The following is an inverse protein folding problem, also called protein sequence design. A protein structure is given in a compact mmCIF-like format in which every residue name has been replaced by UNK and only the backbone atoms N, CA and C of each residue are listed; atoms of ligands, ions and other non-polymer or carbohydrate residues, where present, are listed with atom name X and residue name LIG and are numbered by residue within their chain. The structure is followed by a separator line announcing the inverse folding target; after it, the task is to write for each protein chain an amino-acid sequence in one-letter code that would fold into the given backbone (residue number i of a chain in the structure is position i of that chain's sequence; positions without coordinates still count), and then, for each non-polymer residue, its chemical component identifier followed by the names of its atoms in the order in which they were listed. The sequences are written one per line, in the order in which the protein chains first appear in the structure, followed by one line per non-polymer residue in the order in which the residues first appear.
data_IF_248713949480
#
_entry.id   IF_248713949480
#
_cell.length_a   1.000
_cell.length_b   1.000
_cell.length_c   1.000
_cell.angle_alpha   90.00
_cell.angle_beta   90.00
_cell.angle_gamma   90.00
#
_symmetry.space_group_name_H-M   'P 1'
#
loop_
_entity.id
_entity.type
_entity.pdbx_description
1 polymer ?
#
# COMPACT_ATOMS: atom_id res chain seq x y z
N UNK A 1 -52.47 21.18 -35.35
CA UNK A 1 -52.44 21.90 -36.52
C UNK A 1 -52.61 23.34 -36.12
N UNK A 2 -51.86 24.60 -36.34
CA UNK A 2 -51.93 25.96 -36.14
C UNK A 2 -51.68 26.56 -34.59
N UNK A 3 -50.38 26.70 -33.70
CA UNK A 3 -49.94 28.27 -34.87
C UNK A 3 -49.75 29.18 -34.17
N UNK A 4 -49.12 29.99 -33.60
CA UNK A 4 -48.82 31.46 -32.50
C UNK A 4 -49.22 31.43 -31.47
N UNK A 5 -48.41 32.61 -30.53
CA UNK A 5 -47.07 33.06 -30.88
C UNK A 5 -46.29 33.23 -29.53
N UNK A 6 -45.25 33.54 -29.09
CA UNK A 6 -44.27 33.93 -27.95
C UNK A 6 -44.47 35.36 -27.97
N UNK A 7 -43.99 35.82 -26.34
CA UNK A 7 -43.57 36.92 -26.17
C UNK A 7 -42.96 36.94 -24.61
N UNK A 8 -41.59 36.80 -24.93
CA UNK A 8 -40.51 37.62 -24.32
C UNK A 8 -40.81 38.84 -23.39
N UNK A 9 -40.46 39.22 -22.09
CA UNK A 9 -39.52 40.37 -21.16
C UNK A 9 -39.70 39.98 -20.25
N UNK A 10 -37.63 39.89 -19.86
CA UNK A 10 -36.95 40.40 -19.19
C UNK A 10 -36.80 41.38 -17.93
N UNK A 11 -35.96 40.80 -17.04
CA UNK A 11 -35.29 41.92 -15.89
C UNK A 11 -35.10 41.49 -14.85
N UNK A 12 -34.31 41.34 -13.77
CA UNK A 12 -34.30 41.06 -12.54
C UNK A 12 -32.97 40.50 -12.33
N UNK A 13 -31.69 41.50 -12.54
CA UNK A 13 -30.21 41.16 -11.72
C UNK A 13 -29.98 42.19 -10.55
N UNK A 14 -29.79 41.71 -9.66
CA UNK A 14 -28.99 42.61 -8.18
C UNK A 14 -27.95 40.61 -8.17
N UNK A 15 -26.68 41.37 -8.41
CA UNK A 15 -25.63 41.78 -7.81
C UNK A 15 -24.52 41.56 -6.20
N UNK A 16 -23.89 40.93 -6.43
CA UNK A 16 -22.86 40.33 -5.21
C UNK A 16 -22.27 41.25 -4.73
N UNK A 17 -21.91 40.58 -3.42
CA UNK A 17 -20.80 41.30 -2.56
C UNK A 17 -19.65 40.77 -1.93
N UNK A 18 -18.57 40.77 -2.70
CA UNK A 18 -16.66 40.71 -2.27
C UNK A 18 -16.93 41.23 -1.10
N UNK A 19 -16.62 40.93 0.09
CA UNK A 19 -15.98 41.35 0.96
C UNK A 19 -14.50 41.03 1.07
N UNK A 20 -13.27 41.86 1.08
CA UNK A 20 -12.23 41.17 0.80
C UNK A 20 -11.68 42.04 2.18
N UNK A 21 -11.05 41.36 3.09
CA UNK A 21 -10.18 41.69 3.87
C UNK A 21 -8.78 40.86 4.25
N UNK A 22 -7.93 41.26 4.92
CA UNK A 22 -6.47 41.24 4.32
C UNK A 22 -5.71 40.20 5.24
N UNK A 23 -4.22 39.60 4.40
CA UNK A 23 -3.68 38.74 5.46
C UNK A 23 -2.69 39.63 6.40
N UNK A 24 -2.76 39.14 7.42
CA UNK A 24 -0.93 39.23 8.31
C UNK A 24 -0.94 38.09 9.05
N UNK A 25 0.36 37.84 9.17
CA UNK A 25 1.53 37.00 9.20
C UNK A 25 1.52 36.96 10.85
N UNK A 26 1.59 35.56 11.09
CA UNK A 26 2.62 35.26 12.48
C UNK A 26 2.68 33.42 12.78
N UNK A 27 4.03 33.31 13.07
CA UNK A 27 4.47 32.07 12.91
C UNK A 27 4.62 31.57 14.40
N UNK A 28 4.49 30.31 14.68
CA UNK A 28 4.72 29.54 15.53
C UNK A 28 4.67 29.60 16.92
N UNK A 29 3.82 28.74 17.42
CA UNK A 29 3.60 27.48 18.01
C UNK A 29 2.64 26.86 18.53
N UNK A 30 2.71 25.32 17.10
CA UNK A 30 1.29 24.09 17.79
C UNK A 30 2.10 22.61 17.61
N UNK A 31 2.13 22.48 19.24
CA UNK A 31 2.65 21.28 19.80
C UNK A 31 1.42 20.63 19.37
N UNK A 32 0.66 20.06 18.30
CA UNK A 32 -0.35 18.89 18.37
C UNK A 32 0.09 17.68 18.60
N UNK A 33 -0.83 17.16 19.30
CA UNK A 33 -0.01 15.69 19.67
C UNK A 33 -0.74 14.97 18.50
N UNK A 34 -0.11 13.79 17.87
CA UNK A 34 -0.87 12.84 16.51
C UNK A 34 -2.47 12.51 17.23
N UNK A 35 -3.53 12.36 16.33
CA UNK A 35 -4.11 11.85 17.05
C UNK A 35 -4.54 10.52 17.59
N UNK A 36 -5.14 10.55 18.62
CA UNK A 36 -4.91 9.42 19.63
C UNK A 36 -5.58 8.01 18.91
N UNK A 37 -4.53 7.34 18.77
CA UNK A 37 -5.25 5.91 18.29
C UNK A 37 -6.58 5.86 18.90
N UNK A 38 -7.52 5.27 18.42
CA UNK A 38 -8.40 4.74 19.63
C UNK A 38 -8.40 3.41 19.96
N UNK A 39 -8.28 3.55 21.57
CA UNK A 39 -7.41 2.93 22.46
C UNK A 39 -8.63 1.86 22.84
N UNK A 40 -9.87 2.08 22.55
CA UNK A 40 -11.30 1.24 22.67
C UNK A 40 -11.33 -0.22 22.00
N UNK A 41 -10.29 0.22 20.57
CA UNK A 41 -10.49 -1.13 19.93
C UNK A 41 -9.43 -2.06 20.01
N UNK A 42 -8.45 -2.14 20.73
CA UNK A 42 -7.11 -2.45 20.93
C UNK A 42 -7.15 -3.28 22.55
N UNK A 43 -7.62 -2.91 23.47
CA UNK A 43 -7.76 -3.42 24.49
C UNK A 43 -8.46 -4.50 25.00
N UNK A 44 -9.77 -4.53 24.85
CA UNK A 44 -10.11 -5.73 24.79
C UNK A 44 -10.29 -7.14 24.60
N UNK A 45 -9.72 -7.71 25.64
CA UNK A 45 -9.24 -8.94 25.19
C UNK A 45 -10.49 -10.18 24.45
N UNK A 46 -11.43 -9.77 24.89
CA UNK A 46 -12.48 -10.48 23.51
C UNK A 46 -12.30 -10.50 22.01
N UNK A 47 -11.62 -8.77 21.36
CA UNK A 47 -11.53 -8.48 20.37
C UNK A 47 -10.04 -9.54 19.91
N UNK A 48 -9.09 -9.75 20.91
CA UNK A 48 -8.04 -10.85 20.64
C UNK A 48 -8.18 -11.85 20.76
N UNK A 49 -9.33 -12.89 21.65
CA UNK A 49 -9.68 -14.04 21.48
C UNK A 49 -11.00 -14.07 20.23
N UNK A 50 -11.42 -13.35 19.45
CA UNK A 50 -12.00 -13.31 17.99
C UNK A 50 -11.22 -13.87 16.97
N UNK A 51 -10.25 -12.81 17.16
CA UNK A 51 -8.76 -12.77 16.14
C UNK A 51 -8.04 -14.15 16.00
N UNK A 52 -8.06 -14.83 17.11
CA UNK A 52 -7.50 -15.93 17.52
C UNK A 52 -8.42 -17.11 17.68
N UNK A 53 -9.18 -17.50 17.61
CA UNK A 53 -10.23 -18.20 17.45
C UNK A 53 -10.14 -19.40 16.10
N UNK A 54 -9.58 -18.45 15.04
CA UNK A 54 -8.65 -19.52 14.01
C UNK A 54 -7.36 -20.42 13.94
N UNK A 55 -6.86 -20.49 15.22
CA UNK A 55 -5.60 -20.78 15.39
C UNK A 55 -5.65 -22.14 16.12
N UNK A 56 -6.98 -22.44 16.78
CA UNK A 56 -7.22 -23.37 17.74
C UNK A 56 -6.65 -22.98 19.65
N UNK A 57 -7.12 -23.62 20.18
CA UNK A 57 -7.52 -23.58 21.87
C UNK A 57 -6.16 -24.02 22.59
N UNK A 58 -5.41 -24.64 22.30
CA UNK A 58 -3.97 -24.75 23.04
C UNK A 58 -3.32 -23.38 22.97
N UNK A 59 -3.46 -23.12 21.60
CA UNK A 59 -2.70 -21.92 21.29
C UNK A 59 -2.79 -20.45 22.09
N UNK A 60 -4.02 -20.55 22.35
CA UNK A 60 -4.69 -19.43 22.76
C UNK A 60 -4.30 -19.28 24.59
N UNK A 61 -4.90 -20.64 25.25
CA UNK A 61 -4.17 -21.30 26.78
C UNK A 61 -2.67 -21.22 26.53
N UNK A 62 -1.75 -21.54 26.00
CA UNK A 62 -0.47 -20.73 26.11
C UNK A 62 0.12 -19.52 25.82
N UNK A 63 -0.53 -18.69 25.29
CA UNK A 63 -0.36 -17.50 24.63
C UNK A 63 -0.77 -16.40 25.57
N UNK A 64 -1.87 -16.83 25.89
CA UNK A 64 -2.63 -15.63 27.15
C UNK A 64 -2.44 -15.88 28.99
N UNK A 65 -1.74 -17.49 28.80
CA UNK A 65 -0.63 -17.66 29.88
C UNK A 65 0.32 -16.73 29.83
N UNK A 66 0.91 -17.02 28.70
CA UNK A 66 2.14 -16.30 28.37
C UNK A 66 2.00 -14.33 28.69
N UNK A 67 1.09 -14.00 28.64
CA UNK A 67 0.84 -12.33 28.39
C UNK A 67 0.45 -12.31 30.12
N UNK A 68 -0.67 -13.21 30.81
CA UNK A 68 -0.37 -12.86 32.08
C UNK A 68 0.78 -12.91 32.92
N UNK A 69 1.47 -13.75 32.87
CA UNK A 69 3.18 -14.09 33.14
C UNK A 69 4.02 -12.59 33.16
N UNK A 70 3.76 -12.35 31.47
CA UNK A 70 4.54 -11.43 31.51
C UNK A 70 4.11 -9.91 31.93
N UNK A 71 3.21 -9.86 32.23
CA UNK A 71 2.51 -8.28 33.34
C UNK A 71 2.33 -8.92 34.60
N UNK A 72 2.14 -9.86 35.19
CA UNK A 72 3.15 -9.76 36.53
C UNK A 72 3.87 -9.54 36.70
N UNK A 73 4.93 -10.42 35.93
CA UNK A 73 6.43 -10.09 36.02
C UNK A 73 6.82 -8.66 36.10
N UNK A 74 6.09 -7.77 34.88
CA UNK A 74 6.03 -6.31 35.00
C UNK A 74 5.88 -5.82 36.58
N UNK A 75 4.73 -6.27 36.92
CA UNK A 75 3.82 -5.61 37.93
C UNK A 75 4.74 -5.93 38.98
N UNK A 76 5.49 -6.75 39.27
CA UNK A 76 7.16 -7.36 40.36
C UNK A 76 8.05 -6.36 40.18
N UNK A 77 8.16 -6.40 39.44
CA UNK A 77 9.80 -5.45 39.11
C UNK A 77 9.41 -3.81 39.50
N UNK A 78 8.26 -3.68 39.09
CA UNK A 78 8.17 -2.09 39.44
C UNK A 78 7.47 -1.93 40.28
N UNK A 79 7.60 -2.73 41.47
CA UNK A 79 6.90 -2.80 42.88
C UNK A 79 5.59 -2.01 43.17
N UNK A 80 4.68 -2.27 42.09
CA UNK A 80 3.03 -1.75 41.77
C UNK A 80 2.64 -2.53 42.34
N UNK A 81 1.50 -2.91 42.76
CA UNK A 81 0.58 -3.83 42.99
C UNK A 81 -0.47 -3.75 42.04
N UNK A 82 -0.58 -4.54 41.91
CA UNK A 82 -1.40 -5.17 39.96
C UNK A 82 -3.00 -4.48 40.49
N UNK A 83 -3.76 -3.51 39.43
CA UNK A 83 -4.99 -3.11 39.72
C UNK A 83 -6.15 -4.15 40.54
N UNK A 84 -6.90 -3.15 41.28
CA UNK A 84 -7.73 -4.64 41.59
C UNK A 84 -8.64 -4.48 40.57
N UNK A 85 -9.08 -5.92 40.58
CA UNK A 85 -9.87 -6.95 40.02
C UNK A 85 -11.17 -6.26 39.54
N UNK A 86 -11.83 -5.43 40.13
CA UNK A 86 -13.05 -4.34 40.19
C UNK A 86 -13.12 -3.33 38.68
N UNK A 87 -11.79 -3.44 38.21
CA UNK A 87 -11.59 -2.60 36.77
C UNK A 87 -11.66 -3.69 35.77
N UNK A 88 -11.51 -4.87 36.38
CA UNK A 88 -11.84 -6.25 35.19
C UNK A 88 -13.48 -6.47 35.16
N UNK A 89 -13.90 -5.92 36.27
CA UNK A 89 -15.48 -6.47 36.09
C UNK A 89 -16.56 -6.00 34.75
N UNK A 90 -15.99 -5.23 33.96
CA UNK A 90 -16.54 -4.62 33.14
C UNK A 90 -16.03 -5.55 31.66
N UNK A 91 -14.86 -5.99 31.30
CA UNK A 91 -14.31 -6.57 30.76
C UNK A 91 -14.75 -7.89 30.99
N UNK A 92 -14.97 -8.27 31.87
CA UNK A 92 -15.33 -9.82 32.58
C UNK A 92 -16.87 -9.63 32.39
N UNK A 93 -17.81 -9.21 32.67
CA UNK A 93 -18.99 -8.77 32.45
C UNK A 93 -19.22 -9.01 31.06
N UNK A 94 -18.52 -7.95 30.23
CA UNK A 94 -19.08 -8.50 28.44
C UNK A 94 -18.27 -9.55 28.02
N UNK A 95 -17.00 -10.33 28.43
CA UNK A 95 -16.78 -11.57 28.59
C UNK A 95 -17.22 -12.59 28.72
N UNK A 96 -18.31 -12.19 29.98
CA UNK A 96 -18.58 -13.60 30.84
C UNK A 96 -19.60 -14.67 29.21
N UNK A 97 -20.40 -13.53 29.21
CA UNK A 97 -21.39 -14.29 27.99
C UNK A 97 -20.38 -15.47 27.10
N UNK A 98 -19.01 -14.72 26.18
CA UNK A 98 -18.55 -15.63 25.49
C UNK A 98 -17.88 -16.79 26.38
N UNK A 99 -16.98 -16.51 27.80
CA UNK A 99 -16.72 -17.39 28.45
C UNK A 99 -17.51 -18.41 29.05
N UNK A 100 -18.44 -17.79 29.36
CA UNK A 100 -19.89 -18.96 29.55
C UNK A 100 -19.80 -19.71 28.06
N UNK A 101 -19.99 -19.16 26.97
CA UNK A 101 -20.32 -19.77 25.82
C UNK A 101 -18.94 -21.32 26.06
N UNK A 102 -18.21 -20.45 25.47
CA UNK A 102 -17.18 -21.14 25.50
C UNK A 102 -16.78 -22.35 26.59
N UNK A 103 -16.86 -21.90 28.03
CA UNK A 103 -16.90 -23.11 29.22
C UNK A 103 -18.00 -23.47 29.58
N UNK A 104 -19.22 -23.24 28.70
CA UNK A 104 -20.35 -24.67 28.96
C UNK A 104 -20.64 -25.39 27.49
N UNK A 105 -19.56 -24.62 26.54
CA UNK A 105 -19.91 -25.92 25.30
C UNK A 105 -18.40 -27.13 25.12
N UNK A 106 -17.57 -26.55 25.90
CA UNK A 106 -16.22 -27.24 26.00
C UNK A 106 -16.44 -27.96 26.95
N UNK A 107 -16.60 -27.90 27.93
CA UNK A 107 -16.81 -29.13 29.12
C UNK A 107 -17.01 -30.46 28.91
N UNK A 108 -17.92 -30.66 27.65
CA UNK A 108 -18.81 -31.56 26.95
C UNK A 108 -17.73 -32.19 25.88
N UNK A 109 -16.90 -31.31 25.34
CA UNK A 109 -15.96 -31.70 24.65
C UNK A 109 -14.48 -31.91 24.82
N UNK A 110 -14.04 -32.08 26.39
CA UNK A 110 -12.91 -32.84 26.79
C UNK A 110 -13.21 -34.07 27.40
N UNK A 111 -14.84 -34.39 27.36
CA UNK A 111 -15.25 -35.78 27.89
C UNK A 111 -15.83 -36.17 26.50
N UNK A 112 -15.91 -35.72 25.29
CA UNK A 112 -16.61 -36.45 24.06
C UNK A 112 -15.59 -37.74 23.71
N UNK A 113 -16.79 -38.61 24.49
CA UNK A 113 -15.90 -39.96 23.41
C UNK A 113 -15.48 -40.13 22.42
N UNK A 114 -15.03 -40.56 21.91
CA UNK A 114 -13.84 -39.95 20.64
C UNK A 114 -14.98 -40.42 19.89
N UNK A 115 -15.53 -39.30 18.77
CA UNK A 115 -16.89 -39.46 18.20
C UNK A 115 -16.27 -39.92 16.95
N UNK A 116 -16.99 -40.97 16.53
CA UNK A 116 -16.59 -42.13 15.63
C UNK A 116 -16.16 -41.22 14.21
N UNK A 117 -15.36 -41.96 13.53
CA UNK A 117 -15.28 -41.26 12.00
C UNK A 117 -15.98 -40.77 11.52
N UNK A 118 -17.25 -41.16 11.47
CA UNK A 118 -18.49 -41.22 11.14
C UNK A 118 -19.46 -40.13 11.57
N UNK A 119 -19.38 -40.05 12.68
CA UNK A 119 -19.94 -38.38 13.73
C UNK A 119 -19.07 -37.40 13.49
N UNK A 120 -17.35 -37.58 13.23
CA UNK A 120 -16.81 -36.30 13.22
C UNK A 120 -17.51 -35.82 12.06
N UNK A 121 -16.98 -36.91 10.87
CA UNK A 121 -17.56 -36.29 9.52
C UNK A 121 -18.87 -35.73 9.19
N UNK A 122 -19.55 -36.37 10.12
CA UNK A 122 -20.98 -35.89 10.30
C UNK A 122 -21.05 -34.41 10.69
N UNK A 123 -20.53 -34.25 12.05
CA UNK A 123 -20.57 -32.96 12.47
C UNK A 123 -19.70 -32.20 11.53
N UNK A 124 -18.83 -32.29 10.76
CA UNK A 124 -17.75 -31.34 9.79
C UNK A 124 -18.84 -31.03 8.80
N UNK A 125 -19.87 -31.93 8.32
CA UNK A 125 -20.79 -31.86 7.29
C UNK A 125 -21.95 -31.04 7.64
N UNK A 126 -22.37 -31.34 9.03
CA UNK A 126 -22.94 -30.51 9.60
C UNK A 126 -22.71 -28.37 10.18
N UNK A 127 -21.47 -28.69 10.51
CA UNK A 127 -20.88 -27.02 10.13
C UNK A 127 -20.46 -26.57 8.67
N UNK A 128 -20.27 -27.29 8.08
CA UNK A 128 -20.03 -27.00 6.64
C UNK A 128 -21.37 -26.13 5.98
N UNK A 129 -22.43 -27.13 6.36
CA UNK A 129 -23.84 -26.96 5.97
C UNK A 129 -24.12 -25.15 6.35
N UNK A 130 -24.21 -25.30 7.91
CA UNK A 130 -24.39 -24.44 9.04
C UNK A 130 -23.34 -23.09 8.72
N UNK A 131 -22.05 -23.02 8.22
CA UNK A 131 -21.15 -22.02 7.19
C UNK A 131 -21.53 -21.54 5.68
N UNK A 132 -22.14 -22.66 5.49
CA UNK A 132 -22.52 -22.59 4.26
C UNK A 132 -24.05 -21.65 3.70
N UNK A 133 -24.66 -21.98 5.01
CA UNK A 133 -26.05 -20.93 4.54
C UNK A 133 -25.62 -19.80 5.56
N UNK A 134 -25.20 -19.55 6.10
CA UNK A 134 -24.45 -18.09 6.81
C UNK A 134 -23.55 -17.50 6.01
N UNK A 135 -22.82 -17.91 5.32
CA UNK A 135 -22.14 -17.16 4.72
C UNK A 135 -23.26 -16.92 3.52
N UNK A 136 -23.98 -17.52 3.06
CA UNK A 136 -25.15 -17.37 1.68
C UNK A 136 -25.81 -16.26 2.51
N UNK A 137 -26.20 -16.49 3.40
CA UNK A 137 -27.49 -14.93 4.20
C UNK A 137 -26.63 -13.78 4.20
N UNK A 138 -24.84 -13.88 4.25
CA UNK A 138 -24.54 -12.30 4.15
C UNK A 138 -24.52 -12.34 2.37
N UNK A 139 -24.63 -12.61 1.75
CA UNK A 139 -24.45 -12.01 0.61
C UNK A 139 -25.10 -10.77 0.18
N UNK A 140 -25.04 -9.70 -0.01
CA UNK A 140 -25.24 -8.41 -0.12
C UNK A 140 -25.65 -8.37 -1.47
N UNK A 141 -27.01 -7.01 -1.87
CA UNK A 141 -26.75 -6.28 -2.64
C UNK A 141 -26.22 -5.35 -2.94
N UNK A 142 -25.58 -4.98 -3.98
CA UNK A 142 -25.21 -3.93 -4.53
C UNK A 142 -25.51 -3.16 -5.47
N UNK A 143 -26.20 -1.92 -5.63
CA UNK A 143 -26.52 -1.10 -6.49
C UNK A 143 -24.86 0.30 -6.87
N UNK A 144 -24.49 0.21 -7.55
CA UNK A 144 -23.41 1.11 -7.72
C UNK A 144 -23.73 2.11 -9.65
N UNK A 145 -23.75 3.08 -9.13
CA UNK A 145 -23.97 4.10 -10.25
C UNK A 145 -22.91 5.09 -10.26
N UNK A 146 -22.69 5.90 -11.27
CA UNK A 146 -21.66 6.71 -11.42
C UNK A 146 -21.02 7.43 -12.88
N UNK A 147 -20.27 8.37 -13.17
CA UNK A 147 -19.69 8.40 -14.08
C UNK A 147 -18.53 8.32 -14.70
N UNK A 148 -17.94 7.91 -15.62
CA UNK A 148 -16.47 7.95 -16.53
C UNK A 148 -16.02 8.85 -16.72
N UNK A 149 -14.91 9.34 -16.30
CA UNK A 149 -14.76 10.79 -16.92
C UNK A 149 -12.88 10.59 -17.05
N UNK A 150 -12.43 11.35 -17.73
CA UNK A 150 -10.67 11.65 -17.78
C UNK A 150 -10.61 12.47 -16.93
N UNK A 151 -9.19 12.65 -16.49
CA UNK A 151 -8.42 13.52 -15.63
C UNK A 151 -8.88 15.31 -15.47
N UNK A 152 -9.23 15.22 -16.64
CA UNK A 152 -10.11 16.92 -17.00
C UNK A 152 -11.10 16.95 -16.65
N UNK A 153 -12.07 15.89 -15.74
CA UNK A 153 -12.84 15.75 -15.71
C UNK A 153 -14.25 15.44 -16.81
N UNK A 154 -13.91 15.56 -18.15
CA UNK A 154 -14.69 15.21 -19.57
C UNK A 154 -15.08 13.57 -19.34
N UNK A 155 -16.35 13.70 -19.43
CA UNK A 155 -17.30 12.29 -19.74
C UNK A 155 -16.17 11.74 -20.85
N UNK A 156 -16.18 10.06 -20.54
CA UNK A 156 -15.35 9.08 -21.64
C UNK A 156 -16.72 8.41 -22.00
N UNK A 157 -16.53 8.29 -23.24
CA UNK A 157 -17.86 7.57 -23.83
C UNK A 157 -17.25 6.55 -24.40
N UNK A 158 -18.14 5.46 -24.88
CA UNK A 158 -17.48 3.90 -25.80
C UNK A 158 -16.96 3.55 -24.71
N UNK A 159 -17.08 3.21 -23.41
CA UNK A 159 -16.09 2.45 -22.33
C UNK A 159 -16.81 1.19 -22.11
N UNK A 160 -15.85 -0.03 -22.72
CA UNK A 160 -16.54 -1.36 -22.48
C UNK A 160 -16.45 -1.32 -20.94
N UNK A 161 -17.58 -1.59 -20.11
CA UNK A 161 -17.66 -1.84 -18.66
C UNK A 161 -17.53 -3.44 -18.66
N UNK A 162 -17.19 -4.09 -17.94
CA UNK A 162 -16.93 -5.67 -17.73
C UNK A 162 -17.38 -5.86 -16.29
N UNK A 163 -18.65 -6.52 -16.09
CA UNK A 163 -18.71 -6.70 -14.10
C UNK A 163 -18.58 -8.10 -14.27
N UNK A 164 -17.83 -8.53 -12.88
CA UNK A 164 -17.70 -9.40 -12.63
C UNK A 164 -18.24 -9.71 -10.96
N UNK A 165 -19.06 -10.65 -11.15
CA UNK A 165 -20.29 -10.76 -9.79
C UNK A 165 -19.36 -11.79 -8.97
N UNK A 166 -18.81 -12.09 -7.61
CA UNK A 166 -18.38 -12.81 -7.00
C UNK A 166 -19.38 -13.13 -6.02
N UNK A 167 -19.74 -14.72 -5.98
CA UNK A 167 -20.30 -14.95 -4.92
C UNK A 167 -19.47 -16.60 -3.97
N UNK A 168 -19.10 -16.52 -2.51
CA UNK A 168 -18.27 -17.47 -1.83
C UNK A 168 -19.43 -18.36 -1.47
N UNK A 169 -19.32 -19.50 -1.62
CA UNK A 169 -19.43 -20.57 -0.79
C UNK A 169 -18.89 -21.55 -0.23
N UNK A 170 -18.78 -20.50 0.72
CA UNK A 170 -18.20 -21.42 2.18
C UNK A 170 -16.60 -20.81 1.73
N UNK A 171 -15.26 -21.51 2.38
CA UNK A 171 -13.77 -20.76 2.48
C UNK A 171 -13.17 -21.11 1.26
N UNK A 172 -13.56 -21.93 0.32
CA UNK A 172 -13.26 -22.64 -0.28
C UNK A 172 -13.52 -22.72 -2.10
N UNK A 173 -14.55 -22.29 -2.28
CA UNK A 173 -15.99 -22.45 -3.50
C UNK A 173 -16.49 -21.19 -3.81
N UNK A 174 -15.93 -20.81 -4.94
CA UNK A 174 -16.57 -19.48 -5.17
C UNK A 174 -17.41 -19.26 -6.73
N UNK A 175 -18.49 -19.01 -7.14
CA UNK A 175 -18.61 -18.41 -8.79
C UNK A 175 -18.38 -17.09 -8.92
N UNK A 176 -18.48 -16.87 -10.07
CA UNK A 176 -18.07 -15.88 -10.80
C UNK A 176 -19.42 -15.50 -12.50
N UNK A 177 -20.10 -14.79 -11.86
CA UNK A 177 -20.63 -14.31 -13.02
C UNK A 177 -20.29 -13.42 -14.04
N UNK A 178 -20.23 -13.18 -15.47
CA UNK A 178 -19.31 -12.18 -15.86
C UNK A 178 -20.24 -11.34 -16.82
N UNK A 179 -20.57 -10.20 -17.21
CA UNK A 179 -21.24 -9.11 -17.86
C UNK A 179 -19.96 -8.18 -18.40
N UNK A 180 -20.52 -7.81 -20.03
CA UNK A 180 -19.60 -6.99 -20.86
C UNK A 180 -20.85 -6.03 -21.20
N UNK A 181 -20.84 -4.35 -21.02
CA UNK A 181 -21.43 -3.52 -21.43
C UNK A 181 -20.59 -2.75 -22.16
N UNK A 182 -21.38 -1.70 -23.20
CA UNK A 182 -20.55 -0.30 -23.60
C UNK A 182 -21.54 0.46 -22.68
N UNK A 183 -20.59 1.78 -22.50
CA UNK A 183 -21.35 2.45 -21.55
C UNK A 183 -20.84 4.07 -22.21
N UNK A 184 -21.67 4.98 -22.28
CA UNK A 184 -21.83 6.24 -22.40
C UNK A 184 -21.62 7.38 -22.07
N UNK A 185 -20.15 7.01 -21.01
CA UNK A 185 -19.95 7.97 -20.13
C UNK A 185 -21.02 7.96 -18.79
N UNK A 186 -21.71 6.99 -18.63
CA UNK A 186 -22.92 6.65 -16.86
C UNK A 186 -22.63 5.18 -17.25
N UNK A 187 -22.32 4.82 -16.00
CA UNK A 187 -23.15 3.57 -15.62
C UNK A 187 -24.07 2.98 -14.59
N UNK A 188 -24.75 2.07 -14.56
CA UNK A 188 -25.53 1.53 -13.26
C UNK A 188 -25.54 -0.10 -13.13
N UNK A 189 -25.18 -0.39 -12.12
CA UNK A 189 -25.12 -1.87 -11.98
C UNK A 189 -25.99 -2.08 -10.78
N UNK A 190 -26.35 -3.50 -10.66
CA UNK A 190 -27.31 -4.07 -9.61
C UNK A 190 -26.54 -5.14 -10.01
N UNK A 191 -26.19 -5.71 -8.48
CA UNK A 191 -25.77 -7.10 -8.81
C UNK A 191 -26.63 -6.94 -7.06
N UNK A 192 -27.15 -8.33 -7.13
CA UNK A 192 -27.93 -9.40 -5.56
C UNK A 192 -27.37 -10.34 -5.83
N UNK A 193 -27.47 -10.81 -4.33
CA UNK A 193 -26.98 -11.92 -3.10
C UNK A 193 -25.37 -12.62 -3.70
N UNK A 194 -24.31 -11.27 -3.72
CA UNK A 194 -23.15 -11.33 -4.11
C UNK A 194 -22.20 -10.74 -2.72
N UNK A 195 -21.27 -11.36 -3.21
CA UNK A 195 -20.14 -10.76 -1.86
C UNK A 195 -19.04 -9.80 -1.98
N UNK A 196 -18.64 -10.33 -3.70
CA UNK A 196 -18.09 -9.28 -4.24
C UNK A 196 -18.21 -8.42 -5.56
N UNK A 197 -18.41 -7.28 -5.76
CA UNK A 197 -18.21 -6.79 -7.14
C UNK A 197 -16.93 -6.32 -7.67
N UNK A 198 -17.00 -6.18 -8.89
CA UNK A 198 -15.27 -5.81 -9.80
C UNK A 198 -15.84 -5.37 -11.50
N UNK A 199 -15.58 -3.74 -11.02
CA UNK A 199 -15.93 -3.11 -12.39
C UNK A 199 -14.53 -3.25 -12.44
N UNK A 200 -14.42 -3.67 -14.38
CA UNK A 200 -13.31 -3.10 -15.41
C UNK A 200 -13.49 -2.32 -16.24
N UNK A 201 -13.08 -1.60 -16.29
CA UNK A 201 -13.18 -0.27 -17.69
C UNK A 201 -12.20 -0.52 -18.43
N UNK A 202 -12.27 -0.67 -19.64
CA UNK A 202 -11.74 -0.37 -20.62
C UNK A 202 -11.96 0.59 -22.44
N UNK A 203 -11.01 1.25 -22.54
CA UNK A 203 -11.15 1.63 -23.93
C UNK A 203 -10.12 1.99 -24.77
N UNK A 204 -10.09 1.19 -26.14
CA UNK A 204 -8.51 2.25 -26.81
C UNK A 204 -8.07 3.44 -26.55
N UNK A 205 -7.19 3.64 -26.26
CA UNK A 205 -6.36 4.82 -25.67
C UNK A 205 -6.32 5.40 -24.35
N UNK A 206 -6.55 4.74 -23.76
CA UNK A 206 -6.95 4.91 -22.05
C UNK A 206 -6.80 3.26 -21.37
N UNK A 207 -6.08 3.85 -20.27
CA UNK A 207 -5.21 2.28 -19.18
C UNK A 207 -6.61 1.59 -18.44
N UNK A 208 -6.67 0.63 -18.93
CA UNK A 208 -7.56 -0.33 -18.09
C UNK A 208 -7.68 -0.11 -16.66
N UNK A 209 -8.90 0.56 -16.30
CA UNK A 209 -9.18 0.71 -14.77
C UNK A 209 -10.15 -0.59 -14.16
N UNK A 210 -9.68 -1.17 -12.94
CA UNK A 210 -10.32 -1.96 -11.80
C UNK A 210 -11.10 -0.86 -10.88
N UNK A 211 -11.93 -1.36 -10.03
CA UNK A 211 -12.51 -1.07 -9.03
C UNK A 211 -13.44 -2.25 -8.07
N UNK A 212 -13.11 -2.61 -7.14
CA UNK A 212 -13.53 -3.57 -6.73
C UNK A 212 -14.47 -3.02 -4.92
N UNK A 213 -15.44 -3.73 -4.82
CA UNK A 213 -16.64 -3.54 -4.21
C UNK A 213 -16.69 -4.41 -2.94
N UNK A 214 -16.35 -4.67 -1.78
CA UNK A 214 -16.07 -5.77 -1.44
C UNK A 214 -17.57 -5.47 -0.10
N UNK A 215 -17.81 -6.46 0.22
CA UNK A 215 -19.23 -6.42 1.81
C UNK A 215 -17.98 -6.56 2.55
N UNK A 216 -17.62 -5.61 3.54
CA UNK A 216 -16.96 -5.66 4.81
C UNK A 216 -18.06 -5.59 6.04
N UNK A 217 -18.62 -7.49 5.95
CA UNK A 217 -19.38 -7.56 7.31
C UNK A 217 -18.91 -8.26 7.85
N UNK A 218 -18.20 -8.53 8.25
CA UNK A 218 -17.29 -9.19 9.71
C UNK A 218 -18.49 -9.09 10.34
N UNK A 219 -19.51 -9.91 10.60
CA UNK A 219 -20.93 -9.99 11.65
C UNK A 219 -19.86 -9.59 13.24
N UNK A 220 -20.75 -8.66 13.49
CA UNK A 220 -20.76 -8.26 15.00
C UNK A 220 -20.57 -9.69 16.20
N UNK A 221 -20.21 -9.95 16.78
CA UNK A 221 -19.89 -11.20 17.17
C UNK A 221 -21.18 -11.62 18.15
N UNK A 222 -22.21 -10.43 18.43
CA UNK A 222 -23.18 -10.49 19.20
C UNK A 222 -23.96 -11.22 18.22
N UNK A 223 -24.14 -11.33 16.91
CA UNK A 223 -25.25 -11.67 16.15
C UNK A 223 -25.12 -13.08 15.48
N UNK A 224 -24.08 -13.95 15.96
CA UNK A 224 -23.69 -14.81 15.96
C UNK A 224 -24.34 -16.04 16.79
N UNK A 225 -24.43 -15.28 18.62
CA UNK A 225 -25.25 -15.80 19.30
C UNK A 225 -26.68 -15.76 19.59
N UNK A 226 -27.05 -15.14 18.84
CA UNK A 226 -28.45 -15.42 18.43
C UNK A 226 -29.11 -16.22 17.74
N UNK A 227 -30.02 -17.45 18.32
CA UNK A 227 -30.03 -18.65 17.54
C UNK A 227 -30.98 -18.75 16.17
N UNK A 228 -31.18 -16.83 15.87
CA UNK A 228 -31.75 -17.45 14.71
C UNK A 228 -31.88 -15.37 13.87
N UNK A 229 -30.80 -15.36 13.24
CA UNK A 229 -30.27 -13.99 12.77
C UNK A 229 -31.17 -13.93 11.61
N UNK A 230 -32.15 -13.10 12.03
CA UNK A 230 -33.05 -13.31 10.02
C UNK A 230 -31.88 -12.74 9.07
N UNK A 231 -32.01 -13.45 7.82
CA UNK A 231 -31.17 -12.41 6.85
C UNK A 231 -31.33 -11.07 6.58
N UNK A 232 -30.80 -10.70 6.94
CA UNK A 232 -30.49 -9.04 6.35
C UNK A 232 -29.51 -9.24 5.28
N UNK A 233 -30.82 -8.88 4.39
CA UNK A 233 -30.05 -8.32 2.61
C UNK A 233 -29.44 -7.23 2.92
N UNK A 234 -28.31 -7.29 3.09
CA UNK A 234 -27.41 -6.12 3.44
C UNK A 234 -27.50 -5.04 1.90
N UNK A 235 -28.18 -3.59 1.87
CA UNK A 235 -28.34 -3.34 0.44
C UNK A 235 -26.77 -2.12 1.00
N UNK A 236 -25.44 -2.57 -0.46
CA UNK A 236 -24.46 -1.69 -0.36
C UNK A 236 -24.86 -0.64 -1.82
N UNK A 237 -25.35 0.30 -1.57
CA UNK A 237 -25.52 1.61 -2.16
C UNK A 237 -24.14 2.29 -2.67
N UNK A 238 -23.58 2.39 -3.72
CA UNK A 238 -22.63 3.49 -4.39
C UNK A 238 -23.19 4.44 -5.12
N UNK A 239 -23.57 5.93 -5.06
CA UNK A 239 -24.34 6.86 -5.77
C UNK A 239 -22.63 7.54 -5.94
N UNK A 240 -22.93 8.46 -7.25
CA UNK A 240 -22.30 9.20 -8.14
C UNK A 240 -20.84 8.64 -7.59
N UNK A 241 -20.26 7.54 -8.13
CA UNK A 241 -19.14 7.37 -8.66
C UNK A 241 -18.25 8.09 -9.80
N UNK A 242 -17.54 8.55 -9.26
CA UNK A 242 -16.58 8.96 -10.29
C UNK A 242 -15.70 8.31 -10.64
N UNK A 243 -15.32 7.75 -11.57
CA UNK A 243 -14.39 6.65 -12.55
C UNK A 243 -13.37 7.01 -13.03
N UNK A 244 -12.42 7.50 -12.87
CA UNK A 244 -10.92 8.28 -13.56
C UNK A 244 -10.10 7.20 -14.68
N UNK A 245 -10.80 7.62 -16.56
CA UNK A 245 -9.81 6.82 -16.84
C UNK A 245 -8.74 7.45 -17.67
N UNK A 246 -7.42 6.85 -17.70
CA UNK A 246 -6.16 7.66 -17.65
C UNK A 246 -5.71 7.62 -19.38
N UNK A 247 -5.79 8.38 -19.87
CA UNK A 247 -5.57 9.12 -21.78
C UNK A 247 -3.85 7.85 -21.23
N UNK A 248 -3.68 7.19 -22.60
CA UNK A 248 -2.43 6.42 -23.04
C UNK A 248 -2.03 7.80 -23.57
N UNK A 249 -0.49 8.29 -23.05
CA UNK A 249 0.13 9.61 -23.53
C UNK A 249 0.61 8.60 -25.03
N UNK A 250 1.39 9.34 -25.47
CA UNK A 250 2.49 8.38 -26.67
C UNK A 250 3.73 7.57 -25.48
N UNK A 251 3.17 6.33 -26.40
CA UNK A 251 4.18 5.06 -25.43
C UNK A 251 5.68 5.00 -25.27
N UNK A 252 6.75 5.65 -24.76
CA UNK A 252 7.92 5.53 -24.96
C UNK A 252 8.56 4.07 -24.86
N UNK A 253 9.85 3.85 -25.60
CA UNK A 253 10.58 2.75 -25.17
C UNK A 253 11.44 3.30 -24.52
N UNK A 254 11.68 2.95 -23.10
CA UNK A 254 12.78 3.07 -22.50
C UNK A 254 14.05 2.48 -22.23
N UNK A 255 15.52 2.25 -22.11
CA UNK A 255 16.08 1.92 -21.94
C UNK A 255 16.26 1.45 -20.66
N UNK A 256 16.03 0.12 -20.26
CA UNK A 256 16.07 0.04 -19.05
C UNK A 256 17.95 -1.07 -18.20
N UNK A 257 17.91 -0.61 -17.04
CA UNK A 257 19.01 -1.48 -16.75
C UNK A 257 19.06 -0.93 -15.22
N UNK A 258 19.45 -2.27 -14.78
CA UNK A 258 18.81 -2.79 -12.90
C UNK A 258 21.06 -3.42 -12.97
N UNK A 259 21.32 -2.97 -11.91
CA UNK A 259 22.86 -3.01 -11.29
C UNK A 259 22.88 -2.99 -9.69
N UNK A 260 23.71 -3.33 -8.99
CA UNK A 260 24.12 -3.47 -7.78
C UNK A 260 25.14 -1.92 -7.43
N UNK A 261 24.99 -1.35 -6.75
CA UNK A 261 25.91 -0.15 -6.57
C UNK A 261 26.62 -0.54 -5.56
N UNK A 262 28.04 -0.62 -4.86
CA UNK A 262 28.50 -0.60 -3.52
C UNK A 262 28.84 0.21 -3.00
N UNK A 263 29.09 0.50 -1.79
CA UNK A 263 30.00 1.73 -0.71
C UNK A 263 30.79 1.17 0.50
N UNK A 264 31.85 1.49 0.18
CA UNK A 264 32.99 0.61 1.23
C UNK A 264 33.62 1.60 1.64
N UNK A 265 33.87 1.59 2.86
CA UNK A 265 35.09 2.58 3.82
C UNK A 265 36.24 1.91 4.37
N UNK A 266 37.27 2.01 3.79
CA UNK A 266 38.66 1.16 4.47
C UNK A 266 39.88 2.15 4.70
N UNK A 267 40.15 2.13 5.55
CA UNK A 267 41.66 3.19 5.73
C UNK A 267 41.00 4.81 5.73
N UNK A 268 39.99 4.98 5.78
CA UNK A 268 39.55 6.71 5.79
C UNK A 268 39.46 6.59 3.87
N UNK A 269 39.33 5.93 3.20
CA UNK A 269 39.00 6.10 1.85
C UNK A 269 37.71 5.71 1.27
N UNK A 270 37.18 6.35 0.75
CA UNK A 270 35.28 5.62 0.08
C UNK A 270 35.45 5.36 -1.24
N UNK A 271 35.20 4.06 -1.14
CA UNK A 271 35.26 3.01 -2.69
C UNK A 271 33.54 2.50 -2.50
N UNK A 272 34.07 2.46 -4.16
CA UNK A 272 32.63 1.90 -4.47
C UNK A 272 32.44 1.48 -5.64
N UNK A 273 31.28 1.16 -6.31
CA UNK A 273 30.86 0.84 -7.94
C UNK A 273 30.00 2.20 -8.47
N UNK A 274 30.34 2.39 -9.57
CA UNK A 274 30.00 3.39 -10.48
C UNK A 274 29.35 3.28 -11.62
N UNK A 275 28.58 4.13 -12.20
CA UNK A 275 27.57 3.49 -13.33
C UNK A 275 27.95 4.95 -13.69
N UNK A 276 28.56 5.21 -14.93
CA UNK A 276 28.99 5.63 -16.13
C UNK A 276 27.90 5.84 -17.22
N UNK A 277 27.74 7.20 -17.42
CA UNK A 277 26.71 7.49 -18.58
C UNK A 277 27.34 7.92 -19.87
N UNK A 278 28.17 6.82 -20.63
CA UNK A 278 28.50 6.51 -22.10
C UNK A 278 27.50 6.30 -22.77
N UNK A 279 26.50 6.99 -23.60
CA UNK A 279 25.60 7.00 -24.14
C UNK A 279 25.64 6.08 -25.40
N UNK A 280 26.98 5.72 -26.21
CA UNK A 280 27.10 4.89 -26.73
C UNK A 280 26.46 3.24 -26.40
N UNK A 281 27.62 3.10 -25.14
CA UNK A 281 27.56 1.81 -24.25
C UNK A 281 25.88 1.71 -24.03
N UNK A 282 25.10 2.92 -23.91
CA UNK A 282 23.68 2.69 -22.87
C UNK A 282 22.70 2.44 -24.71
N UNK A 283 23.33 3.09 -25.90
CA UNK A 283 22.47 2.49 -26.93
C UNK A 283 22.41 1.09 -27.44
N UNK A 284 24.06 0.65 -27.44
CA UNK A 284 24.04 -0.56 -27.96
C UNK A 284 23.18 -1.68 -27.02
N UNK A 285 23.26 -1.29 -25.42
CA UNK A 285 22.88 -2.30 -24.66
C UNK A 285 20.67 -2.33 -24.62
N UNK A 286 20.47 -1.35 -24.75
CA UNK A 286 19.14 -0.96 -25.73
C UNK A 286 18.47 -2.59 -26.33
N UNK A 287 19.54 -2.52 -27.16
CA UNK A 287 19.51 -3.69 -28.30
C UNK A 287 19.50 -4.96 -27.78
N UNK A 288 20.03 -5.26 -26.43
CA UNK A 288 20.51 -6.50 -25.92
C UNK A 288 21.65 -7.16 -25.41
N UNK A 289 22.50 -5.71 -26.03
CA UNK A 289 24.31 -6.16 -26.30
C UNK A 289 24.90 -6.07 -24.36
N UNK A 290 24.82 -7.07 -23.54
CA UNK A 290 25.31 -7.00 -22.67
C UNK A 290 25.02 -6.30 -21.08
N UNK A 291 25.53 -6.67 -19.77
CA UNK A 291 25.48 -5.68 -18.60
C UNK A 291 26.28 -4.91 -18.16
N UNK A 292 25.27 -3.42 -17.68
CA UNK A 292 26.76 -2.41 -17.51
C UNK A 292 26.81 -3.23 -15.58
N UNK A 293 27.88 -3.51 -15.20
CA UNK A 293 28.27 -3.98 -14.25
C UNK A 293 29.01 -2.44 -13.95
N UNK A 294 28.70 -1.88 -12.45
CA UNK A 294 29.55 -0.58 -11.96
C UNK A 294 31.10 -0.91 -11.98
N UNK A 295 31.47 0.25 -12.84
CA UNK A 295 32.99 0.13 -12.41
C UNK A 295 33.64 0.36 -11.28
N UNK A 296 34.57 -0.36 -10.64
CA UNK A 296 35.06 -0.07 -9.12
C UNK A 296 35.53 1.25 -9.25
N UNK A 297 35.64 1.93 -8.05
CA UNK A 297 36.52 3.20 -8.03
C UNK A 297 36.85 3.62 -6.96
N UNK A 298 38.52 3.69 -6.87
CA UNK A 298 38.84 3.58 -4.89
C UNK A 298 38.95 4.42 -4.61
N UNK A 299 38.83 6.30 -5.16
CA UNK A 299 38.06 7.11 -3.75
C UNK A 299 37.03 7.82 -4.67
N UNK A 300 36.07 7.88 -4.35
CA UNK A 300 34.71 8.49 -4.69
C UNK A 300 34.61 9.92 -4.88
N UNK A 301 35.56 10.25 -3.81
CA UNK A 301 36.02 12.20 -3.51
C UNK A 301 36.62 12.09 -4.33
N UNK A 302 37.53 11.64 -5.16
CA UNK A 302 38.29 11.73 -6.16
C UNK A 302 37.98 12.23 -7.61
N UNK A 303 37.22 13.68 -8.44
CA UNK A 303 37.47 13.64 -9.26
C UNK A 303 37.87 13.07 -10.65
N UNK A 304 39.15 13.08 -10.76
CA UNK A 304 39.82 12.49 -11.53
C UNK A 304 39.66 10.81 -11.69
N UNK A 305 39.04 10.34 -10.70
CA UNK A 305 39.13 8.49 -11.00
C UNK A 305 37.23 8.59 -11.09
N UNK A 306 36.58 9.50 -10.94
CA UNK A 306 35.10 9.00 -11.63
C UNK A 306 35.16 9.25 -13.21
N UNK A 307 34.18 8.86 -13.76
CA UNK A 307 33.28 8.99 -15.19
C UNK A 307 33.19 10.56 -15.37
N UNK A 308 32.92 11.36 -16.28
CA UNK A 308 32.58 12.64 -16.51
C UNK A 308 30.99 12.64 -15.53
N UNK A 309 30.25 11.88 -15.96
CA UNK A 309 28.72 11.90 -15.63
C UNK A 309 28.39 10.52 -15.62
N UNK A 310 28.51 9.95 -14.19
CA UNK A 310 28.02 8.72 -13.88
C UNK A 310 27.15 9.22 -11.66
N UNK A 311 26.61 7.61 -12.08
CA UNK A 311 25.69 8.16 -10.99
C UNK A 311 26.41 6.69 -9.67
N UNK A 312 26.40 7.24 -8.09
CA UNK A 312 27.11 5.84 -6.75
C UNK A 312 26.41 6.35 -6.08
N UNK A 313 26.40 5.67 -5.24
CA UNK A 313 26.25 5.86 -3.50
C UNK A 313 27.29 6.24 -2.56
N UNK A 314 26.91 6.99 -1.53
CA UNK A 314 27.91 7.37 -0.07
C UNK A 314 26.74 6.81 1.22
N UNK A 315 27.09 6.32 2.14
CA UNK A 315 26.68 6.56 3.28
C UNK A 315 27.29 7.18 4.09
N UNK A 316 26.82 7.55 5.57
CA UNK A 316 27.21 8.16 6.33
C UNK A 316 28.06 6.97 7.49
N UNK A 317 28.89 7.75 7.51
CA UNK A 317 30.02 6.70 8.65
C UNK A 317 30.82 7.28 9.55
N UNK A 318 30.37 6.45 11.17
CA UNK A 318 30.96 6.79 12.25
C UNK A 318 32.52 6.76 11.97
N UNK A 319 33.06 7.32 13.08
CA UNK A 319 34.56 7.94 13.80
C UNK A 319 35.56 6.81 13.09
N UNK A 320 34.78 5.24 13.50
CA UNK A 320 35.64 4.10 13.41
C UNK A 320 35.93 3.60 11.96
N UNK A 321 34.99 4.42 10.99
CA UNK A 321 34.84 4.02 9.57
C UNK A 321 33.85 3.24 9.60
N UNK A 322 33.15 2.65 10.41
CA UNK A 322 31.97 1.50 9.94
C UNK A 322 30.82 2.54 9.57
N UNK A 323 29.79 2.31 8.39
CA UNK A 323 28.73 2.67 8.22
C UNK A 323 27.80 2.96 9.03
N UNK A 324 27.30 4.25 9.64
CA UNK A 324 26.34 5.29 10.63
C UNK A 324 25.25 4.47 10.80
N UNK A 325 24.22 3.68 11.06
CA UNK A 325 23.36 2.93 10.56
C UNK A 325 22.16 2.72 12.32
N UNK A 326 21.06 2.51 11.85
CA UNK A 326 19.91 2.82 12.84
C UNK A 326 19.12 1.27 12.62
N UNK A 327 19.11 1.16 13.66
CA UNK A 327 18.05 -0.33 14.33
C UNK A 327 16.69 0.17 14.27
N UNK A 328 15.72 -0.25 13.02
CA UNK A 328 14.15 0.00 13.49
C UNK A 328 12.94 -1.20 12.97
N UNK A 329 12.42 -1.49 14.51
CA UNK A 329 11.65 -2.47 14.64
C UNK A 329 9.89 -2.23 14.29
N UNK A 330 9.50 -2.86 13.24
CA UNK A 330 8.06 -2.86 13.19
C UNK A 330 7.23 -3.89 14.09
N UNK A 331 6.30 -3.17 14.91
CA UNK A 331 5.58 -4.10 16.08
C UNK A 331 5.38 -5.61 15.50
N UNK A 332 5.43 -5.88 14.26
CA UNK A 332 4.50 -7.37 13.49
C UNK A 332 5.86 -8.07 13.26
N UNK A 333 7.30 -7.87 12.94
CA UNK A 333 8.64 -8.29 12.66
C UNK A 333 9.31 -8.46 14.04
N UNK A 334 9.71 -9.24 13.75
CA UNK A 334 10.73 -10.80 14.90
C UNK A 334 12.05 -10.24 14.61
N UNK A 335 12.35 -9.31 13.89
CA UNK A 335 13.81 -9.03 13.64
C UNK A 335 14.18 -7.47 13.28
N UNK A 336 14.78 -6.34 14.02
CA UNK A 336 14.86 -5.27 13.67
C UNK A 336 15.66 -5.46 12.41
N UNK A 337 15.30 -4.31 11.28
CA UNK A 337 16.11 -4.17 10.31
C UNK A 337 17.30 -2.68 10.71
N UNK A 338 18.20 -3.50 10.23
CA UNK A 338 19.52 -2.29 10.19
C UNK A 338 19.63 -1.72 8.82
N UNK A 339 19.48 0.00 9.16
CA UNK A 339 19.48 0.68 7.92
C UNK A 339 20.52 1.73 7.73
N UNK A 340 20.78 2.34 6.75
CA UNK A 340 22.15 3.27 7.01
C UNK A 340 21.22 4.71 7.41
N UNK A 341 22.03 5.82 8.28
CA UNK A 341 20.96 6.38 8.99
C UNK A 341 20.90 7.60 8.19
N UNK A 342 21.98 7.79 6.84
CA UNK A 342 21.90 8.49 5.81
C UNK A 342 22.49 7.65 4.62
N UNK A 343 21.50 7.59 3.62
CA UNK A 343 22.47 7.62 2.03
C UNK A 343 21.58 8.41 1.17
N UNK A 344 22.98 8.93 0.61
CA UNK A 344 23.52 9.56 -0.71
C UNK A 344 23.59 9.29 -1.61
N UNK A 345 22.31 9.28 -3.08
CA UNK A 345 22.58 8.44 -4.41
C UNK A 345 23.28 10.27 -5.02
N UNK A 346 24.56 10.09 -5.82
CA UNK A 346 24.90 11.17 -6.07
C UNK A 346 25.01 11.10 -7.89
N UNK A 347 24.75 11.93 -8.45
CA UNK A 347 25.00 11.94 -9.96
C UNK A 347 25.71 13.31 -10.10
N UNK A 348 27.09 12.85 -10.67
CA UNK A 348 27.93 14.06 -10.81
C UNK A 348 27.95 14.60 -12.00
N UNK A 349 26.33 15.02 -12.42
CA UNK A 349 25.93 15.77 -13.71
C UNK A 349 26.39 16.92 -13.28
N UNK A 350 27.29 18.04 -14.15
CA UNK A 350 26.97 19.32 -13.56
C UNK A 350 25.61 19.95 -14.03
N UNK A 351 24.79 19.82 -15.12
CA UNK A 351 23.90 19.98 -15.22
C UNK A 351 22.02 19.14 -15.25
N UNK A 352 22.74 17.74 -14.45
CA UNK A 352 21.93 16.66 -14.06
C UNK A 352 21.40 16.55 -12.45
N UNK A 353 20.66 15.74 -12.37
CA UNK A 353 20.65 15.03 -10.54
C UNK A 353 19.12 14.35 -10.36
N UNK A 354 18.72 14.68 -9.27
CA UNK A 354 17.90 13.48 -9.27
C UNK A 354 16.78 14.60 -8.47
N UNK A 355 15.47 13.54 -8.95
CA UNK A 355 14.22 14.46 -7.19
C UNK A 355 13.59 13.53 -7.05
N UNK A 356 13.81 12.89 -5.75
CA UNK A 356 12.75 12.06 -5.23
C UNK A 356 11.13 11.93 -5.69
N UNK A 357 10.56 10.72 -6.33
CA UNK A 357 9.33 10.83 -6.39
C UNK A 357 8.16 10.52 -4.85
N UNK A 358 7.47 11.65 -5.15
CA UNK A 358 6.83 11.11 -3.73
C UNK A 358 5.27 10.22 -4.41
N UNK A 359 5.10 8.82 -4.25
CA UNK A 359 4.36 7.84 -5.00
C UNK A 359 2.87 8.46 -3.88
N UNK A 360 2.01 8.51 -5.35
CA UNK A 360 0.56 8.91 -4.44
C UNK A 360 0.12 7.23 -3.96
N UNK A 361 -0.79 6.86 -2.75
CA UNK A 361 -1.49 5.71 -2.63
C UNK A 361 -2.01 5.30 -3.24
N UNK A 362 -2.26 4.00 -3.60
CA UNK A 362 -2.57 3.15 -4.77
C UNK A 362 -2.13 3.18 -5.92
N UNK A 363 -0.98 3.96 -6.21
CA UNK A 363 -0.77 3.83 -7.62
C UNK A 363 0.78 3.44 -7.63
N UNK A 364 0.94 2.65 -8.96
CA UNK A 364 2.42 1.92 -8.62
C UNK A 364 3.27 2.80 -9.32
N UNK A 365 4.49 3.29 -8.45
CA UNK A 365 5.10 4.72 -8.86
C UNK A 365 5.64 4.51 -10.37
N UNK A 366 6.34 3.55 -10.52
CA UNK A 366 7.06 3.79 -12.12
C UNK A 366 6.26 3.76 -13.01
N UNK A 367 4.67 3.40 -13.24
CA UNK A 367 3.64 3.79 -14.27
C UNK A 367 3.22 5.27 -13.67
N UNK A 368 3.07 5.75 -12.62
CA UNK A 368 2.24 6.93 -12.65
C UNK A 368 3.60 8.29 -12.61
N UNK A 369 5.34 8.16 -12.63
CA UNK A 369 6.22 8.51 -13.32
C UNK A 369 5.92 8.57 -14.76
N UNK A 370 4.63 9.47 -15.29
CA UNK A 370 4.83 9.79 -17.19
C UNK A 370 5.75 11.14 -17.65
N UNK A 371 6.07 11.91 -17.33
CA UNK A 371 6.42 13.04 -17.39
C UNK A 371 7.33 13.46 -16.72
N UNK A 372 8.74 13.69 -16.96
CA UNK A 372 10.17 14.03 -15.76
C UNK A 372 10.21 15.18 -15.76
N UNK A 373 9.75 16.23 -14.53
CA UNK A 373 9.81 17.71 -13.92
C UNK A 373 10.95 18.26 -14.89
N UNK A 374 10.95 19.59 -15.54
CA UNK A 374 11.49 20.25 -15.76
C UNK A 374 12.84 20.84 -15.05
N UNK A 375 12.78 21.12 -13.87
CA UNK A 375 13.06 21.54 -12.59
C UNK A 375 13.37 21.03 -11.37
N UNK A 376 14.52 21.64 -10.29
CA UNK A 376 14.30 21.04 -9.05
C UNK A 376 15.45 19.59 -8.95
N UNK A 377 16.21 19.84 -9.82
CA UNK A 377 16.83 18.63 -9.66
C UNK A 377 18.03 18.80 -8.81
N UNK A 378 18.56 17.46 -8.10
CA UNK A 378 19.80 17.70 -6.93
C UNK A 378 20.62 17.06 -7.54
N UNK A 379 22.45 17.13 -7.53
CA UNK A 379 22.99 16.12 -7.67
C UNK A 379 23.33 15.19 -6.65
N UNK A 380 23.12 15.69 -5.67
CA UNK A 380 22.31 14.52 -4.04
C UNK A 380 21.39 14.62 -4.00
N UNK A 381 20.89 13.27 -4.51
CA UNK A 381 19.81 12.64 -3.12
C UNK A 381 19.85 12.37 -2.22
N UNK A 382 19.35 12.63 -0.81
CA UNK A 382 19.84 12.75 0.49
C UNK A 382 18.82 11.83 0.97
N UNK A 383 18.86 10.70 1.50
CA UNK A 383 17.66 9.52 1.99
C UNK A 383 17.84 9.27 3.72
N UNK A 384 17.27 9.71 4.41
CA UNK A 384 17.58 9.36 5.87
C UNK A 384 16.80 7.57 6.24
N UNK A 385 17.10 7.22 7.52
CA UNK A 385 16.54 5.66 7.97
C UNK A 385 15.11 5.64 8.24
N UNK A 386 14.15 6.78 7.93
CA UNK A 386 13.27 7.05 8.83
C UNK A 386 12.44 7.14 7.35
N UNK A 387 13.09 7.42 6.11
CA UNK A 387 12.32 7.51 4.93
C UNK A 387 12.38 5.61 4.45
N UNK A 388 13.34 5.16 4.01
CA UNK A 388 14.06 3.98 3.84
C UNK A 388 13.43 3.24 4.79
N UNK A 389 12.86 3.18 5.99
CA UNK A 389 12.02 2.26 6.62
C UNK A 389 10.41 2.66 6.58
N UNK A 390 10.05 3.72 5.99
CA UNK A 390 8.78 3.45 5.71
C UNK A 390 8.53 3.09 4.48
N UNK A 391 9.37 2.74 3.32
CA UNK A 391 9.59 2.61 2.52
C UNK A 391 10.03 1.17 1.95
N UNK A 392 10.70 0.25 2.73
CA UNK A 392 11.27 -0.98 2.95
C UNK A 392 10.22 -1.78 3.31
N UNK A 393 8.81 -1.54 3.06
CA UNK A 393 7.87 -2.74 3.75
C UNK A 393 7.55 -3.93 3.26
N UNK A 394 8.10 -5.11 2.90
CA UNK A 394 7.69 -6.43 2.80
C UNK A 394 6.37 -6.79 2.94
N UNK A 395 5.29 -6.31 3.51
CA UNK A 395 4.05 -6.06 4.04
C UNK A 395 3.01 -5.38 3.45
N UNK A 396 3.21 -4.35 2.79
CA UNK A 396 2.19 -3.53 1.68
C UNK A 396 2.04 -4.96 0.73
N UNK A 397 0.89 -5.47 0.50
CA UNK A 397 0.57 -6.20 -0.35
C UNK A 397 0.30 -5.82 -1.81
N UNK A 398 1.67 -4.54 -2.40
CA UNK A 398 1.82 -4.33 -3.43
C UNK A 398 2.79 -4.36 -4.16
N UNK A 399 3.29 -4.18 -4.98
CA UNK A 399 4.55 -5.15 -5.67
C UNK A 399 5.66 -3.91 -5.94
N UNK A 400 5.73 -3.10 -5.04
CA UNK A 400 6.25 -1.84 -5.53
C UNK A 400 7.12 -1.20 -4.39
N UNK A 401 8.15 -1.83 -3.43
CA UNK A 401 8.71 -1.42 -2.28
C UNK A 401 9.85 -1.04 -3.19
N UNK A 402 10.29 0.40 -2.71
CA UNK A 402 11.58 0.83 -3.18
C UNK A 402 11.63 2.14 -3.04
N UNK A 403 12.67 3.27 -3.61
CA UNK A 403 12.38 4.27 -3.03
C UNK A 403 12.70 5.07 -4.72
N UNK A 404 11.37 5.68 -5.33
CA UNK A 404 11.66 5.82 -6.72
C UNK A 404 12.11 7.55 -6.85
N UNK A 405 12.86 7.99 -8.05
CA UNK A 405 13.07 9.31 -8.33
C UNK A 405 13.37 9.02 -10.00
N UNK A 406 12.81 10.42 -10.31
CA UNK A 406 13.43 11.17 -11.48
C UNK A 406 15.16 11.64 -11.54
N UNK A 407 15.25 10.88 -12.73
CA UNK A 407 16.53 12.08 -12.91
C UNK A 407 17.15 12.61 -14.10
N UNK A 408 18.12 13.32 -14.20
CA UNK A 408 18.57 13.89 -15.54
C UNK A 408 20.02 13.77 -15.76
N UNK A 409 20.52 13.60 -16.91
CA UNK A 409 21.84 13.53 -17.21
C UNK A 409 21.96 13.56 -18.59
N UNK A 410 22.83 14.80 -19.00
CA UNK A 410 23.42 15.31 -20.41
C UNK A 410 22.40 15.75 -21.04
N UNK A 411 21.35 16.64 -20.35
CA UNK A 411 20.06 16.70 -21.24
C UNK A 411 19.35 15.61 -21.20
N UNK A 412 19.34 14.65 -20.71
CA UNK A 412 18.33 13.50 -20.92
C UNK A 412 17.68 13.42 -19.77
N UNK A 413 15.97 12.68 -19.77
CA UNK A 413 15.39 12.08 -18.41
C UNK A 413 15.21 10.90 -18.67
N UNK A 414 15.16 10.41 -16.64
CA UNK A 414 14.70 9.25 -16.81
C UNK A 414 14.01 8.98 -15.57
N UNK A 415 13.41 8.19 -15.23
CA UNK A 415 13.29 7.44 -13.98
C UNK A 415 13.77 6.27 -13.14
N UNK A 416 14.30 5.88 -12.08
CA UNK A 416 14.65 4.92 -11.27
C UNK A 416 14.20 4.65 -10.01
N UNK A 417 14.77 3.61 -9.37
CA UNK A 417 13.93 2.92 -8.50
C UNK A 417 15.32 2.48 -7.50
N UNK A 418 15.43 3.11 -6.16
CA UNK A 418 16.54 2.55 -5.16
C UNK A 418 15.80 1.22 -4.46
N UNK A 419 16.46 0.11 -4.24
CA UNK A 419 15.86 -1.03 -3.53
C UNK A 419 16.13 -0.56 -2.45
N UNK A 420 16.26 -1.58 -1.10
CA UNK A 420 16.26 -1.65 0.28
C UNK A 420 18.08 -1.41 0.82
N UNK A 421 18.74 -0.89 1.02
CA UNK A 421 20.28 -0.62 1.49
C UNK A 421 20.01 -2.02 1.76
N UNK A 422 21.63 -2.91 1.78
CA UNK A 422 22.01 -4.06 2.49
C UNK A 422 23.48 -3.32 3.15
N UNK A 423 23.26 -3.73 4.25
CA UNK A 423 24.79 -3.35 5.17
C UNK A 423 25.39 -4.58 5.80
N UNK A 424 26.45 -4.82 5.06
CA UNK A 424 27.17 -6.20 4.86
C UNK A 424 28.82 -5.84 5.88
N UNK A 425 29.26 -7.21 5.57
CA UNK A 425 30.77 -6.94 6.03
C UNK A 425 31.03 -6.21 7.40
N UNK A 426 30.52 -6.35 8.31
CA UNK A 426 30.76 -6.24 9.84
C UNK A 426 30.46 -4.59 9.80
N UNK A 427 29.24 -4.25 9.08
CA UNK A 427 29.08 -2.35 9.04
C UNK A 427 30.13 -2.16 8.01
N UNK A 428 30.82 -2.33 7.11
CA UNK A 428 31.58 -1.58 6.30
C UNK A 428 31.53 -1.29 4.92
N UNK A 429 30.27 -2.47 4.23
CA UNK A 429 30.01 -2.24 3.01
C UNK A 429 28.54 -1.99 3.30
N UNK A 430 28.12 -1.52 1.95
CA UNK A 430 26.51 -0.80 1.68
C UNK A 430 26.54 -1.35 0.05
N UNK A 431 25.27 -2.34 0.12
CA UNK A 431 25.21 -2.87 -1.13
C UNK A 431 23.49 -2.12 -1.71
N UNK A 432 23.30 -1.57 -2.49
CA UNK A 432 22.07 -0.99 -3.44
C UNK A 432 22.04 -1.56 -4.43
N UNK A 433 20.70 -2.17 -4.54
CA UNK A 433 20.05 -2.36 -6.00
C UNK A 433 19.31 -1.09 -6.76
N UNK A 434 19.86 -0.63 -8.13
CA UNK A 434 19.15 0.45 -8.45
C UNK A 434 19.04 -0.15 -10.08
N UNK A 435 17.34 0.62 -9.79
CA UNK A 435 16.78 0.43 -11.30
C UNK A 435 16.77 1.58 -11.68
N UNK A 436 17.41 1.77 -13.43
CA UNK A 436 17.09 2.98 -14.08
C UNK A 436 16.27 2.89 -15.21
N UNK A 437 15.48 3.23 -15.91
CA UNK A 437 14.39 3.73 -17.39
C UNK A 437 15.39 4.70 -18.06
N UNK A 438 15.47 5.28 -18.81
CA UNK A 438 16.28 6.22 -19.38
C UNK A 438 15.56 6.69 -20.90
N UNK A 439 14.82 8.10 -21.31
CA UNK A 439 14.94 8.16 -22.24
C UNK A 439 15.89 8.61 -23.30
N UNK A 440 16.08 8.23 -24.67
CA UNK A 440 17.11 8.64 -25.19
C UNK A 440 17.22 9.77 -25.75
N UNK A 441 15.61 10.14 -26.67
CA UNK A 441 15.60 11.21 -27.41
C UNK A 441 15.91 13.03 -26.55
N UNK A 442 16.19 13.00 -25.39
CA UNK A 442 16.15 14.16 -24.65
C UNK A 442 14.61 14.28 -24.36
N UNK A 443 13.28 13.78 -24.73
CA UNK A 443 12.19 13.94 -23.97
C UNK A 443 12.05 13.93 -22.42
N UNK A 444 10.81 14.57 -22.09
CA UNK A 444 10.77 14.38 -20.46
C UNK A 444 9.45 13.43 -20.79
N UNK A 445 8.78 12.74 -21.63
CA UNK A 445 8.36 11.83 -21.45
C UNK A 445 8.73 10.05 -21.14
N UNK A 446 8.38 10.10 -20.12
CA UNK A 446 8.58 9.01 -19.60
C UNK A 446 7.22 7.65 -19.36
N UNK A 447 6.69 7.73 -20.21
CA UNK A 447 5.62 6.89 -19.78
C UNK A 447 5.75 5.56 -20.80
N UNK A 448 5.60 4.57 -19.90
CA UNK A 448 5.83 3.47 -20.09
C UNK A 448 4.41 2.61 -20.00
N UNK A 449 4.06 1.97 -21.31
CA UNK A 449 2.94 1.07 -20.92
C UNK A 449 2.64 0.43 -20.16
N UNK A 450 1.74 0.10 -19.68
CA UNK A 450 1.16 -0.88 -18.41
C UNK A 450 0.90 -2.48 -19.57
N UNK A 451 2.27 -3.26 -19.13
CA UNK A 451 1.73 -4.64 -19.56
C UNK A 451 0.98 -5.09 -18.74
#
# INVERSE_FOLDING_TARGET
MNSRTIRIFFCGAWLALFVVTPRVSGQLAVTHPGPPEPEWFASSCAAKLFLWGVWGYERIVSTTEQIVQERIERYEQRDMPPPPLGAITTEYIRAKPFLEFLTNQYPQKAEQEQLSPSEQKRQNRLEAKFFSRFMGALASDFVLEGTVVDRDGQSVEGVELKIVKVKRHGVERKTEDREIRQITGRFSVIAKGVDVVRLYFSKPGYFRKKVEFVQNNSPAPEDIIGRNPAPRVNLIEHRDLRIVLEKIGNIVELVKQDFELTFRRQNGVSSGGVIGFDWHRWELRGRGAGSLWPEPVNDLRDPEQLPSRCLYVQAAVNRDGSIASTAKTRSNWHRPVVLPQKLRLVLNDPEGGGIVYEQKEGERAFWSMKEAPEEGYQQELVIDADWLFRRSGYMTTGPDDGIYFYFKVDGRYGKGKLGTPKIVEDNRELEVRVQLQMQLDGSRNLDTGRN
#
